data_IF_330864328111
#
_entry.id   IF_330864328111
#
_cell.length_a   1.000
_cell.length_b   1.000
_cell.length_c   1.000
_cell.angle_alpha   90.00
_cell.angle_beta   90.00
_cell.angle_gamma   90.00
#
_symmetry.space_group_name_H-M   'P 1'
#
loop_
_entity.id
_entity.type
_entity.pdbx_description
1 polymer ?
#
# COMPACT_ATOMS: atom_id res chain seq x y z
N UNK A 1 -4.13 -2.83 -3.96
CA UNK A 1 -5.86 -3.08 -4.41
C UNK A 1 -5.35 -2.45 -6.07
N UNK A 2 -5.77 -3.24 -7.19
CA UNK A 2 -5.65 -3.08 -8.63
C UNK A 2 -6.74 -2.71 -8.92
N UNK A 3 -7.24 -2.50 -10.45
CA UNK A 3 -8.36 -2.53 -11.30
C UNK A 3 -7.90 -2.53 -12.77
N UNK A 4 -8.91 -2.64 -13.51
CA UNK A 4 -8.64 -2.69 -14.89
C UNK A 4 -9.86 -1.58 -15.76
N UNK A 5 -9.41 -0.58 -15.83
CA UNK A 5 -10.03 0.48 -16.95
C UNK A 5 -9.62 0.57 -18.44
N UNK A 6 -10.71 0.88 -19.57
CA UNK A 6 -10.46 0.82 -20.72
C UNK A 6 -9.37 -0.49 -20.91
N UNK A 7 -9.33 -1.38 -20.60
CA UNK A 7 -8.36 -2.60 -20.91
C UNK A 7 -7.11 -1.92 -20.63
N UNK A 8 -6.81 -1.08 -19.40
CA UNK A 8 -5.78 -0.41 -18.89
C UNK A 8 -5.59 -1.08 -17.36
N UNK A 9 -4.48 -1.64 -17.15
CA UNK A 9 -4.32 -2.04 -15.62
C UNK A 9 -4.08 -0.99 -14.97
N UNK A 10 -4.17 -1.06 -13.95
CA UNK A 10 -4.05 0.33 -12.95
C UNK A 10 -3.78 0.12 -11.41
N UNK A 11 -3.22 0.57 -10.87
CA UNK A 11 -2.79 0.10 -9.41
C UNK A 11 -3.04 1.46 -8.08
N UNK A 12 -3.72 1.10 -6.67
CA UNK A 12 -4.06 1.91 -6.05
C UNK A 12 -2.28 2.35 -5.27
N UNK A 13 -2.30 2.92 -4.91
CA UNK A 13 -0.95 3.74 -4.71
C UNK A 13 -1.07 4.79 -3.66
N UNK A 14 -0.65 5.01 -2.43
CA UNK A 14 -0.03 6.17 -1.21
C UNK A 14 0.58 6.94 -1.36
N UNK A 15 -0.02 8.73 -1.19
CA UNK A 15 1.41 9.40 -0.77
C UNK A 15 1.20 9.63 0.88
N UNK A 16 2.05 9.20 1.42
CA UNK A 16 2.72 9.31 2.96
C UNK A 16 2.33 10.73 3.43
N UNK A 17 1.48 11.42 4.15
CA UNK A 17 1.79 12.76 4.64
C UNK A 17 2.64 13.04 5.75
N UNK A 18 2.74 14.55 6.46
CA UNK A 18 3.58 15.14 7.62
C UNK A 18 4.58 15.82 6.65
N UNK A 19 5.20 16.86 7.15
CA UNK A 19 5.96 18.04 6.78
C UNK A 19 7.04 18.00 5.56
N UNK A 20 7.66 16.84 5.31
CA UNK A 20 8.67 16.45 5.03
C UNK A 20 8.87 16.64 3.74
N UNK A 21 8.21 16.73 2.89
CA UNK A 21 8.38 16.91 1.32
C UNK A 21 6.92 17.17 0.67
N UNK A 22 6.22 17.99 1.18
CA UNK A 22 5.09 18.49 0.83
C UNK A 22 4.47 18.22 -1.31
N UNK A 23 5.55 18.31 -1.20
CA UNK A 23 5.40 18.42 -3.47
C UNK A 23 5.96 17.13 -3.93
N UNK A 24 6.82 16.30 -3.26
CA UNK A 24 7.75 15.25 -3.92
C UNK A 24 6.65 14.48 -4.25
N UNK A 25 6.63 14.00 -5.34
CA UNK A 25 5.74 12.90 -6.31
C UNK A 25 6.56 12.05 -7.34
N UNK A 26 8.08 12.06 -6.96
CA UNK A 26 8.93 10.63 -7.51
C UNK A 26 9.75 10.11 -6.65
N UNK A 27 9.67 8.90 -6.64
CA UNK A 27 10.01 8.32 -5.37
C UNK A 27 9.93 8.34 -4.38
N UNK A 28 8.58 8.60 -4.15
CA UNK A 28 8.26 8.71 -2.75
C UNK A 28 6.47 8.30 -2.67
N UNK A 29 5.96 8.13 -3.75
CA UNK A 29 4.42 7.27 -3.33
C UNK A 29 5.09 5.35 -2.80
N UNK A 30 3.87 4.90 -2.34
CA UNK A 30 3.96 3.77 -1.86
C UNK A 30 2.95 2.81 -1.98
N UNK A 31 2.94 1.56 -1.58
CA UNK A 31 1.42 1.14 -1.19
C UNK A 31 1.32 1.14 0.04
N UNK A 32 0.18 1.43 0.34
CA UNK A 32 -0.54 0.61 1.74
C UNK A 32 0.32 -0.01 2.69
N UNK A 33 0.68 -0.13 3.76
CA UNK A 33 1.52 -0.70 4.63
C UNK A 33 2.07 -0.53 6.09
N UNK A 34 1.59 -1.54 6.75
CA UNK A 34 2.33 -1.14 8.27
C UNK A 34 2.98 -2.13 8.72
N UNK A 35 3.19 -2.50 10.03
CA UNK A 35 3.81 -2.95 11.20
C UNK A 35 2.49 -4.30 11.18
N UNK A 36 3.27 -5.56 11.71
CA UNK A 36 2.80 -6.46 12.23
C UNK A 36 2.35 -6.91 13.93
N UNK A 37 1.37 -7.09 14.53
CA UNK A 37 1.27 -7.09 15.61
C UNK A 37 1.45 -8.12 16.39
N UNK A 38 1.48 -8.35 17.35
CA UNK A 38 1.61 -9.38 18.37
C UNK A 38 0.87 -10.85 17.79
N UNK A 39 0.60 -11.74 17.39
CA UNK A 39 -0.48 -12.96 17.20
C UNK A 39 -1.06 -12.44 15.83
N UNK A 40 -0.81 -11.93 14.98
CA UNK A 40 -0.86 -11.24 13.99
C UNK A 40 -0.68 -12.08 12.55
N UNK A 41 -1.34 -12.57 11.90
CA UNK A 41 -1.15 -12.58 10.49
C UNK A 41 -0.16 -12.19 9.72
N UNK A 42 0.61 -12.33 9.27
CA UNK A 42 1.31 -11.51 8.15
C UNK A 42 0.10 -10.73 6.88
N UNK A 43 -0.23 -11.19 6.53
CA UNK A 43 -2.36 -11.20 5.62
C UNK A 43 -3.12 -10.39 6.61
N UNK A 44 -2.96 -10.66 7.28
CA UNK A 44 -4.42 -10.03 8.47
C UNK A 44 -3.84 -8.27 8.78
N UNK A 45 -2.53 -8.47 9.34
CA UNK A 45 -1.59 -7.19 9.18
C UNK A 45 -1.75 -6.22 8.13
N UNK A 46 -1.92 -7.08 6.77
CA UNK A 46 -2.06 -6.18 5.13
C UNK A 46 -3.30 -5.95 5.97
N UNK A 47 -4.41 -6.48 5.76
CA UNK A 47 -5.67 -6.46 5.43
C UNK A 47 -5.55 -5.09 6.63
N UNK A 48 -5.55 -5.28 7.71
CA UNK A 48 -5.43 -4.42 8.86
C UNK A 48 -5.26 -2.83 8.46
N UNK A 49 -3.71 -2.44 8.10
CA UNK A 49 -3.10 -1.18 7.82
C UNK A 49 -3.63 -0.81 6.51
N UNK A 50 -3.99 -1.69 5.32
CA UNK A 50 -4.71 -0.82 4.58
C UNK A 50 -6.18 -0.01 4.66
N UNK A 51 -6.83 -0.85 5.77
CA UNK A 51 -8.44 -0.35 6.50
C UNK A 51 -8.11 0.87 7.39
N UNK A 52 -6.83 0.84 7.88
CA UNK A 52 -6.44 1.96 8.35
C UNK A 52 -5.69 3.22 7.90
N UNK A 53 -5.45 3.25 6.76
CA UNK A 53 -4.11 4.15 6.05
C UNK A 53 -4.64 4.95 5.23
N UNK A 54 -6.26 3.80 4.73
CA UNK A 54 -6.97 4.49 3.52
C UNK A 54 -8.16 4.58 3.76
N UNK A 55 -8.93 4.02 4.72
CA UNK A 55 -10.54 3.86 5.11
C UNK A 55 -11.18 3.11 4.00
N UNK A 56 -10.31 2.09 3.42
CA UNK A 56 -11.27 0.80 2.17
C UNK A 56 -11.27 0.01 3.15
N UNK A 57 -11.98 -1.06 3.20
CA UNK A 57 -12.04 -2.45 3.67
C UNK A 57 -11.32 -3.41 2.72
N UNK A 58 -10.23 -4.20 2.15
CA UNK A 58 -10.10 -5.02 1.54
C UNK A 58 -10.96 -6.30 1.34
N UNK A 59 -10.91 -7.23 0.41
CA UNK A 59 -11.81 -7.91 -0.23
C UNK A 59 -11.36 -8.87 -1.13
N UNK A 60 -10.79 -10.04 -0.72
CA UNK A 60 -10.49 -11.39 -1.93
C UNK A 60 -11.32 -11.49 -2.92
N UNK A 61 -10.58 -12.68 -3.88
CA UNK A 61 -9.41 -13.09 -3.30
C UNK A 61 -8.00 -12.55 -3.23
N UNK A 62 -7.13 -12.58 -2.41
CA UNK A 62 -5.57 -11.99 -2.37
C UNK A 62 -4.71 -12.62 -2.74
N UNK A 63 -4.00 -11.71 -4.47
CA UNK A 63 -3.26 -12.51 -4.64
C UNK A 63 -1.52 -11.92 -4.21
N UNK A 64 -1.08 -13.30 -3.87
CA UNK A 64 0.61 -12.71 -3.11
C UNK A 64 1.68 -12.24 -4.05
N UNK A 65 2.06 -11.74 -3.83
CA UNK A 65 2.93 -11.01 -4.52
C UNK A 65 4.27 -11.51 -4.16
N UNK A 66 4.51 -11.91 -3.24
CA UNK A 66 5.40 -12.43 -2.10
C UNK A 66 6.41 -11.06 -1.24
N UNK A 67 7.65 -11.13 -1.34
CA UNK A 67 8.14 -9.94 -0.10
C UNK A 67 9.33 -9.27 -1.15
N UNK A 68 9.83 -8.22 -0.86
CA UNK A 68 10.76 -7.41 -1.20
C UNK A 68 11.77 -6.65 0.19
N UNK A 69 12.77 -6.19 0.25
CA UNK A 69 13.97 -5.53 0.73
C UNK A 69 13.53 -4.08 0.94
N UNK A 70 13.32 -3.21 1.88
CA UNK A 70 14.09 -1.44 1.32
C UNK A 70 14.88 -1.48 2.24
N UNK A 71 15.05 0.16 1.78
CA UNK A 71 16.34 0.28 2.64
C UNK A 71 15.99 0.57 4.13
N UNK A 72 17.29 0.36 4.67
CA UNK A 72 17.16 -0.13 6.10
C UNK A 72 16.92 -1.43 6.39
N UNK A 73 16.49 -2.29 5.67
CA UNK A 73 16.51 -4.06 5.68
C UNK A 73 15.63 -3.91 5.98
N UNK A 74 14.42 -3.56 6.12
CA UNK A 74 12.40 -4.20 6.39
C UNK A 74 12.46 -4.80 5.32
N UNK A 75 11.99 -6.20 5.59
CA UNK A 75 11.19 -6.95 4.70
C UNK A 75 9.96 -6.76 4.58
N UNK A 76 9.21 -6.25 3.11
CA UNK A 76 7.88 -6.02 3.04
C UNK A 76 6.83 -7.29 2.32
N UNK A 77 5.83 -8.16 2.84
CA UNK A 77 5.25 -8.95 2.50
C UNK A 77 4.23 -8.05 1.86
N UNK A 78 3.73 -8.36 0.35
CA UNK A 78 2.56 -7.70 -0.34
C UNK A 78 1.66 -8.46 -0.87
N UNK A 79 0.47 -8.65 -0.77
CA UNK A 79 -1.21 -9.14 -1.30
C UNK A 79 -1.74 -8.37 -2.34
N UNK A 80 -2.18 -8.49 -3.29
CA UNK A 80 -3.10 -7.70 -4.60
C UNK A 80 -4.25 -8.35 -4.42
N UNK A 81 -5.36 -7.24 -4.15
CA UNK A 81 -6.51 -7.77 -4.57
C UNK A 81 -7.38 -6.52 -5.59
N UNK A 82 -8.41 -6.99 -6.36
CA UNK A 82 -9.34 -6.42 -7.28
C UNK A 82 -10.31 -5.37 -6.31
N UNK A 83 -10.21 -4.17 -6.76
CA UNK A 83 -11.59 -3.30 -6.09
C UNK A 83 -11.30 -1.99 -6.99
N UNK A 84 -12.31 -1.33 -6.47
CA UNK A 84 -12.74 0.05 -6.89
C UNK A 84 -12.75 0.74 -5.57
N UNK A 85 -12.42 2.44 -6.01
CA UNK A 85 -12.69 3.08 -5.12
C UNK A 85 -13.48 4.47 -5.99
N UNK A 86 -14.13 5.18 -5.20
CA UNK A 86 -15.40 6.30 -5.42
C UNK A 86 -14.56 7.39 -5.58
N UNK A 87 -13.60 8.09 -5.88
CA UNK A 87 -12.83 8.90 -5.71
C UNK A 87 -12.64 9.88 -4.25
N UNK A 88 -14.17 9.52 -3.61
CA UNK A 88 -14.34 10.47 -2.21
C UNK A 88 -12.47 10.45 -1.56
N UNK A 89 -12.21 11.85 -0.90
CA UNK A 89 -11.04 11.52 0.06
C UNK A 89 -10.95 10.33 1.29
N UNK A 90 -9.61 9.86 1.19
CA UNK A 90 -9.64 8.76 1.99
C UNK A 90 -9.38 8.92 3.44
N UNK A 91 -9.61 8.36 4.49
CA UNK A 91 -9.78 8.55 5.54
C UNK A 91 -8.14 7.71 6.28
N UNK A 92 -7.52 8.50 6.90
CA UNK A 92 -6.37 8.63 6.95
C UNK A 92 -6.53 7.78 8.53
N UNK A 93 -6.17 7.12 9.52
CA UNK A 93 -5.43 7.28 10.50
C UNK A 93 -4.79 8.89 10.61
N UNK A 94 -4.60 9.29 12.37
CA UNK A 94 -3.35 10.52 12.05
C UNK A 94 -2.35 10.41 13.12
N UNK A 95 -1.05 10.18 12.38
CA UNK A 95 0.26 10.17 13.46
C UNK A 95 0.54 11.31 13.68
N UNK A 96 1.38 11.00 15.32
CA UNK A 96 2.38 12.26 15.84
C UNK A 96 3.48 12.30 15.16
N UNK A 97 4.08 13.81 14.30
CA UNK A 97 5.18 13.84 14.06
C UNK A 97 6.05 14.70 14.42
N UNK A 98 7.38 14.61 15.46
CA UNK A 98 8.21 15.59 15.77
C UNK A 98 8.74 16.32 14.62
N UNK A 99 8.63 17.93 14.56
CA UNK A 99 8.74 18.79 13.59
C UNK A 99 8.93 20.14 14.24
N UNK A 100 10.22 20.76 14.08
CA UNK A 100 11.43 19.59 12.81
C UNK A 100 12.09 19.26 14.01
N UNK A 101 13.17 18.21 13.61
CA UNK A 101 13.46 17.12 13.81
C UNK A 101 14.37 17.40 14.90
N UNK A 102 14.33 16.91 16.01
CA UNK A 102 14.69 17.06 17.59
C UNK A 102 14.23 18.13 18.10
N UNK A 103 13.42 19.42 17.48
CA UNK A 103 12.40 20.06 18.34
C UNK A 103 11.73 20.03 19.86
N UNK A 104 11.69 18.51 19.83
CA UNK A 104 10.21 18.20 21.41
C UNK A 104 9.05 18.39 20.69
N UNK A 105 8.80 19.43 19.41
CA UNK A 105 7.71 19.31 19.17
C UNK A 105 6.83 18.73 18.35
N UNK A 106 5.54 17.93 18.45
CA UNK A 106 4.77 17.51 17.82
C UNK A 106 3.74 17.66 17.34
N UNK A 107 3.62 17.77 16.20
CA UNK A 107 2.10 17.71 15.40
C UNK A 107 1.06 16.44 15.00
N UNK A 108 0.12 16.76 15.00
CA UNK A 108 -0.90 15.54 14.62
C UNK A 108 -0.63 15.81 12.81
N UNK A 109 -0.57 14.54 12.03
CA UNK A 109 -0.42 14.86 10.31
C UNK A 109 -1.32 13.24 9.73
N UNK A 110 -2.10 13.37 8.92
CA UNK A 110 -2.81 12.21 8.43
C UNK A 110 -1.80 11.24 7.99
N UNK A 111 -1.13 9.94 8.04
CA UNK A 111 -0.06 9.09 7.68
C UNK A 111 -0.03 9.09 6.42
N UNK A 112 -1.44 9.10 5.07
CA UNK A 112 -1.77 8.90 3.95
C UNK A 112 -2.18 10.55 3.76
N UNK A 113 -1.89 11.51 2.92
CA UNK A 113 -2.20 12.70 2.87
C UNK A 113 -3.15 12.10 1.36
N UNK A 114 -3.05 11.26 0.72
CA UNK A 114 -3.55 11.47 -0.72
C UNK A 114 -3.49 9.67 -1.65
N UNK A 115 -4.34 9.00 -1.89
CA UNK A 115 -3.92 8.43 -2.45
C UNK A 115 -4.94 7.92 -3.83
N UNK A 116 -4.73 7.26 -4.99
CA UNK A 116 -5.47 7.36 -6.28
C UNK A 116 -4.67 6.14 -7.03
N UNK A 117 -5.61 5.27 -7.98
CA UNK A 117 -5.18 4.47 -9.31
C UNK A 117 -4.52 5.41 -10.27
N UNK A 118 -3.41 4.98 -10.60
CA UNK A 118 -2.28 5.06 -11.70
C UNK A 118 -2.46 3.73 -12.30
N UNK A 119 -2.15 4.03 -14.06
CA UNK A 119 -1.16 3.18 -14.76
C UNK A 119 0.07 3.03 -14.43
N UNK A 120 0.19 1.55 -14.61
CA UNK A 120 2.20 0.61 -13.94
C UNK A 120 3.06 1.76 -14.42
N UNK A 121 2.97 2.29 -15.67
CA UNK A 121 3.79 3.15 -16.11
C UNK A 121 4.13 4.55 -15.42
N UNK A 122 2.83 5.14 -14.94
CA UNK A 122 2.79 6.23 -13.87
C UNK A 122 3.06 5.78 -12.70
N UNK A 123 2.43 4.79 -11.94
CA UNK A 123 2.80 4.32 -10.27
C UNK A 123 3.72 4.12 -10.07
N UNK A 124 5.09 3.36 -11.04
CA UNK A 124 6.71 3.49 -11.22
C UNK A 124 7.49 4.50 -11.34
N UNK A 125 6.73 5.30 -11.87
CA UNK A 125 7.50 6.60 -11.79
C UNK A 125 7.39 7.53 -10.81
N UNK A 126 6.14 7.25 -9.98
CA UNK A 126 5.69 7.91 -8.09
C UNK A 126 6.25 7.35 -7.08
N UNK A 127 6.48 5.98 -7.27
CA UNK A 127 6.31 4.75 -6.51
C UNK A 127 7.57 4.75 -5.97
N UNK A 128 8.22 4.31 -4.69
CA UNK A 128 9.85 4.12 -4.46
C UNK A 128 10.21 3.01 -4.90
N UNK A 129 11.30 2.84 -5.37
CA UNK A 129 12.33 1.95 -6.64
C UNK A 129 12.20 0.93 -6.03
N UNK A 130 12.64 0.52 -4.31
CA UNK A 130 12.30 -0.61 -4.32
C UNK A 130 10.90 -1.47 -3.85
N UNK A 131 10.05 -0.63 -4.45
CA UNK A 131 8.59 -1.28 -4.66
C UNK A 131 8.22 -1.92 -6.03
N UNK A 132 9.08 -1.31 -7.07
CA UNK A 132 8.50 -1.34 -8.59
C UNK A 132 8.68 -3.03 -8.88
N UNK A 133 9.38 -3.92 -7.90
CA UNK A 133 8.99 -5.26 -8.15
C UNK A 133 7.80 -5.83 -8.05
N UNK A 134 7.00 -5.26 -7.06
CA UNK A 134 5.32 -5.44 -6.84
C UNK A 134 4.60 -5.49 -7.82
N UNK A 135 5.11 -4.61 -8.99
CA UNK A 135 4.47 -3.78 -10.13
C UNK A 135 4.43 -4.84 -11.04
N UNK A 136 5.65 -5.28 -11.02
CA UNK A 136 6.15 -6.28 -11.93
C UNK A 136 5.26 -7.97 -12.04
N UNK A 137 5.60 -8.20 -10.75
CA UNK A 137 5.00 -9.37 -9.92
C UNK A 137 3.51 -9.68 -10.36
N UNK A 138 2.95 -8.09 -9.91
CA UNK A 138 1.36 -8.48 -10.68
C UNK A 138 0.95 -8.32 -12.02
N UNK A 139 1.64 -7.32 -12.80
CA UNK A 139 1.40 -7.72 -13.98
C UNK A 139 1.54 -9.48 -14.59
N UNK A 140 3.02 -9.67 -14.27
CA UNK A 140 2.99 -10.99 -14.52
C UNK A 140 2.33 -12.13 -14.48
N UNK A 141 1.59 -11.99 -12.74
CA UNK A 141 0.46 -12.80 -12.23
C UNK A 141 -0.73 -12.85 -12.60
N UNK A 142 -1.18 -11.45 -13.37
CA UNK A 142 -2.36 -11.17 -14.00
C UNK A 142 -2.64 -11.99 -15.49
N UNK A 143 -1.58 -11.50 -16.14
CA UNK A 143 -1.39 -12.46 -17.45
C UNK A 143 -1.26 -13.81 -17.89
N UNK A 144 -0.95 -14.93 -16.34
CA UNK A 144 -1.12 -15.86 -16.10
C UNK A 144 -1.60 -16.53 -14.60
N UNK A 145 -3.22 -16.25 -15.17
CA UNK A 145 -4.06 -16.66 -14.01
C UNK A 145 -4.20 -18.18 -13.27
N UNK A 146 -3.53 -19.01 -14.05
CA UNK A 146 -3.72 -20.33 -13.78
C UNK A 146 -2.33 -20.45 -13.02
N UNK A 147 -1.65 -19.51 -12.81
CA UNK A 147 -0.26 -19.78 -12.08
C UNK A 147 -0.27 -19.27 -10.62
N UNK A 148 -1.26 -18.41 -10.46
CA UNK A 148 -1.06 -16.78 -9.78
C UNK A 148 -1.66 -17.45 -8.68
N UNK A 149 -1.02 -17.24 -7.26
CA UNK A 149 -1.12 -17.95 -5.90
C UNK A 149 -2.24 -16.72 -5.12
N UNK A 150 -3.16 -17.43 -4.70
CA UNK A 150 -3.79 -16.44 -3.80
C UNK A 150 -3.75 -16.93 -2.20
N UNK A 151 -4.20 -16.50 -1.49
CA UNK A 151 -3.84 -16.26 0.47
C UNK A 151 -5.19 -15.84 0.59
N UNK A 152 -5.83 -16.44 1.80
CA UNK A 152 -7.07 -16.03 2.37
C UNK A 152 -6.58 -16.01 3.85
N UNK A 153 -7.42 -14.86 4.36
CA UNK A 153 -7.04 -14.51 6.00
C UNK A 153 -7.54 -15.84 6.64
N UNK A 154 -6.39 -16.44 7.57
CA UNK A 154 -7.21 -17.04 8.30
C UNK A 154 -8.03 -16.62 9.30
N UNK A 155 -9.22 -17.55 9.50
CA UNK A 155 -10.25 -17.11 10.50
C UNK A 155 -9.35 -16.64 12.13
N UNK A 156 -9.89 -15.55 12.45
CA UNK A 156 -9.37 -15.15 13.67
C UNK A 156 -10.04 -15.41 14.77
N UNK A 157 -9.16 -16.21 15.47
CA UNK A 157 -9.45 -16.70 16.93
C UNK A 157 -10.84 -15.99 17.48
N UNK A 158 -11.65 -17.25 17.74
CA UNK A 158 -13.17 -16.31 18.56
C UNK A 158 -13.02 -15.77 20.17
#
# INVERSE_FOLDING_TARGET
MYRHQKSQLEVFIARPGGPWFPHRDVDFWTIPKGEVEAGESLLSAAIREFKEEVGITPSGPYLTLGSIRQKGGKTVHAWAFAGEWDGLPIQSNVIRVEWPPGSGTFSPWPEIETAAFFPLDQARARMKIAQHPLLDRLSEALKSPSTAVYADPLPQPS
#
